data_IF_129428623490
#
_entry.id   IF_129428623490
#
_cell.length_a   1.000
_cell.length_b   1.000
_cell.length_c   1.000
_cell.angle_alpha   90.00
_cell.angle_beta   90.00
_cell.angle_gamma   90.00
#
_symmetry.space_group_name_H-M   'P 1'
#
loop_
_entity.id
_entity.type
_entity.pdbx_description
1 polymer ?
#
# COMPACT_ATOMS: atom_id res chain seq x y z
N UNK A 1 3.64 -20.00 -10.96
CA UNK A 1 3.45 -21.11 -11.11
C UNK A 1 2.43 -21.67 -10.25
N UNK A 2 1.84 -20.51 -9.01
CA UNK A 2 0.64 -21.78 -8.02
C UNK A 2 -0.79 -20.76 -9.21
N UNK A 3 -0.79 -19.77 -9.77
CA UNK A 3 -1.71 -19.20 -10.66
C UNK A 3 -2.77 -20.48 -11.84
N UNK A 4 -1.35 -20.60 -12.49
CA UNK A 4 -1.91 -21.73 -13.09
C UNK A 4 -2.38 -22.80 -12.95
N UNK A 5 -1.87 -23.67 -11.77
CA UNK A 5 -2.15 -24.44 -11.30
C UNK A 5 -3.23 -24.88 -10.72
N UNK A 6 -4.07 -23.44 -10.13
CA UNK A 6 -4.88 -22.91 -9.79
C UNK A 6 -5.88 -23.22 -10.80
N UNK A 7 -5.40 -22.08 -12.26
CA UNK A 7 -6.47 -22.39 -13.77
C UNK A 7 -6.42 -23.80 -13.91
N UNK A 8 -5.74 -24.70 -14.07
CA UNK A 8 -5.63 -26.06 -14.09
C UNK A 8 -6.67 -26.70 -13.05
N UNK A 9 -6.03 -26.01 -12.04
CA UNK A 9 -8.00 -27.20 -11.30
C UNK A 9 -8.91 -26.90 -11.49
N UNK A 10 -9.39 -25.87 -11.54
CA UNK A 10 -10.63 -24.92 -12.03
C UNK A 10 -11.10 -25.47 -13.90
N UNK A 11 -10.47 -25.84 -14.45
CA UNK A 11 -10.90 -26.59 -15.33
C UNK A 11 -11.02 -28.11 -15.25
N UNK A 12 -10.18 -28.24 -14.96
CA UNK A 12 -10.50 -29.97 -14.48
C UNK A 12 -11.89 -30.42 -13.52
N UNK A 13 -12.10 -29.30 -13.03
CA UNK A 13 -13.12 -29.43 -12.05
C UNK A 13 -14.58 -29.10 -12.87
N UNK A 14 -14.69 -28.17 -13.72
CA UNK A 14 -15.77 -28.03 -14.65
C UNK A 14 -16.07 -29.04 -15.58
N UNK A 15 -14.96 -30.06 -15.99
CA UNK A 15 -15.26 -31.16 -16.80
C UNK A 15 -15.56 -32.44 -15.99
N UNK A 16 -15.14 -32.72 -14.97
CA UNK A 16 -15.93 -33.84 -14.07
C UNK A 16 -17.17 -34.73 -14.14
N UNK A 17 -17.58 -36.15 -13.74
CA UNK A 17 -18.75 -36.51 -13.69
C UNK A 17 -19.06 -36.26 -12.54
N UNK A 18 -18.61 -36.36 -11.46
CA UNK A 18 -19.11 -36.07 -9.84
C UNK A 18 -19.30 -34.71 -9.36
N UNK A 19 -19.84 -34.31 -10.23
CA UNK A 19 -19.81 -32.27 -10.73
C UNK A 19 -19.72 -31.66 -9.01
N UNK A 20 -20.80 -31.93 -8.02
CA UNK A 20 -21.09 -31.49 -6.84
C UNK A 20 -20.25 -31.35 -5.51
N UNK A 21 -19.36 -32.91 -5.45
CA UNK A 21 -18.34 -32.84 -4.40
C UNK A 21 -16.67 -32.52 -4.67
N UNK A 22 -16.53 -32.99 -6.10
CA UNK A 22 -15.11 -32.85 -6.72
C UNK A 22 -14.89 -31.18 -6.88
N UNK A 23 -16.33 -30.60 -7.32
CA UNK A 23 -16.08 -29.13 -7.24
C UNK A 23 -15.65 -27.94 -6.28
N UNK A 24 -16.72 -28.54 -5.18
CA UNK A 24 -16.46 -28.19 -3.94
C UNK A 24 -14.96 -28.06 -3.13
N UNK A 25 -14.02 -28.99 -3.23
CA UNK A 25 -13.32 -29.03 -2.85
C UNK A 25 -11.71 -28.33 -3.94
N UNK A 26 -12.43 -28.60 -5.43
CA UNK A 26 -11.49 -27.93 -5.93
C UNK A 26 -11.47 -26.78 -6.27
N UNK A 27 -12.11 -25.70 -5.61
CA UNK A 27 -12.25 -24.85 -5.50
C UNK A 27 -11.82 -24.50 -4.44
N UNK A 28 -11.71 -25.18 -2.81
CA UNK A 28 -11.04 -24.73 -1.98
C UNK A 28 -9.96 -24.62 -2.42
N UNK A 29 -9.15 -25.32 -2.77
CA UNK A 29 -7.22 -25.15 -2.95
C UNK A 29 -7.19 -24.45 -4.06
N UNK A 30 -7.82 -23.98 -4.95
CA UNK A 30 -7.28 -23.63 -6.55
C UNK A 30 -7.78 -21.84 -6.02
N UNK A 31 -8.28 -21.29 -4.79
CA UNK A 31 -8.94 -20.36 -4.11
C UNK A 31 -7.71 -20.08 -3.55
N UNK A 32 -7.11 -20.67 -2.50
CA UNK A 32 -6.82 -20.05 -1.43
C UNK A 32 -5.05 -20.23 -2.06
N UNK A 33 -4.54 -20.97 -3.06
CA UNK A 33 -3.43 -21.23 -3.98
C UNK A 33 -3.39 -19.95 -5.12
N UNK A 34 -4.74 -19.08 -5.73
CA UNK A 34 -4.98 -18.37 -6.05
C UNK A 34 -4.21 -17.14 -5.40
N UNK A 35 -5.22 -16.77 -3.94
CA UNK A 35 -4.86 -15.26 -3.76
C UNK A 35 -3.53 -15.30 -3.14
N UNK A 36 -3.35 -16.88 -2.44
CA UNK A 36 -1.19 -16.95 -2.00
C UNK A 36 -0.48 -15.69 -3.16
N UNK A 37 -0.64 -16.98 -4.40
CA UNK A 37 -0.06 -16.26 -5.11
C UNK A 37 -0.03 -14.80 -5.86
N UNK A 38 -0.70 -14.31 -5.33
CA UNK A 38 -1.42 -12.64 -5.74
C UNK A 38 -0.78 -11.96 -4.76
N UNK A 39 -0.58 -12.78 -3.34
CA UNK A 39 0.42 -12.01 -2.03
C UNK A 39 1.07 -12.18 -2.44
N UNK A 40 2.23 -13.33 -2.95
CA UNK A 40 3.22 -13.08 -3.50
C UNK A 40 4.08 -12.02 -4.26
N UNK A 41 3.12 -11.39 -5.13
CA UNK A 41 3.56 -10.34 -6.08
C UNK A 41 3.80 -9.48 -5.19
N UNK A 42 2.45 -9.18 -4.31
CA UNK A 42 2.66 -8.04 -3.23
C UNK A 42 3.65 -8.13 -2.61
N UNK A 43 4.34 -8.89 -2.25
CA UNK A 43 5.45 -8.97 -1.02
C UNK A 43 6.81 -8.87 -2.03
N UNK A 44 6.76 -9.16 -3.80
CA UNK A 44 7.49 -8.51 -4.46
C UNK A 44 7.91 -7.10 -4.04
N UNK A 45 6.67 -6.46 -4.44
CA UNK A 45 6.58 -5.28 -5.05
C UNK A 45 7.36 -4.39 -3.81
N UNK A 46 6.62 -5.27 -2.50
CA UNK A 46 6.99 -4.71 -0.95
C UNK A 46 8.31 -4.13 -0.47
N UNK A 47 9.08 -5.32 -1.27
CA UNK A 47 10.99 -5.69 -0.97
C UNK A 47 11.22 -4.89 -2.41
N UNK A 48 11.10 -4.46 -3.65
CA UNK A 48 11.33 -3.39 -4.95
C UNK A 48 11.25 -1.93 -3.88
N UNK A 49 9.99 -1.09 -3.31
CA UNK A 49 9.62 -0.68 -2.26
C UNK A 49 10.71 -0.13 -1.28
N UNK A 50 11.24 -0.96 -0.31
CA UNK A 50 11.44 -1.00 0.13
C UNK A 50 13.38 -1.07 -0.29
N UNK A 51 13.66 -1.35 -1.39
CA UNK A 51 14.76 -0.97 -1.97
C UNK A 51 15.18 0.45 -2.21
N UNK A 52 14.38 0.68 -3.15
CA UNK A 52 13.75 2.04 -3.28
C UNK A 52 13.76 3.40 -2.21
N UNK A 53 13.87 2.76 -1.10
CA UNK A 53 13.31 3.41 0.23
C UNK A 53 15.08 3.68 0.71
N UNK A 54 15.96 2.83 0.38
CA UNK A 54 17.35 2.80 0.73
C UNK A 54 18.34 3.61 -0.36
N UNK A 55 17.91 3.05 -1.58
CA UNK A 55 18.45 3.86 -2.79
C UNK A 55 18.15 5.41 -2.79
N UNK A 56 17.58 5.79 -1.86
CA UNK A 56 16.64 7.30 -1.64
C UNK A 56 17.64 7.71 -0.54
N UNK A 57 17.90 7.00 0.07
CA UNK A 57 18.97 8.13 1.64
C UNK A 57 20.19 7.86 0.78
N UNK A 58 20.95 7.19 -0.04
CA UNK A 58 22.35 7.05 -0.08
C UNK A 58 22.43 8.54 -1.55
N UNK A 59 21.53 8.40 -2.31
CA UNK A 59 21.18 10.08 -3.19
C UNK A 59 21.09 10.95 -2.58
N UNK A 60 20.56 11.16 -1.43
CA UNK A 60 20.28 12.25 -0.65
C UNK A 60 21.67 12.53 -0.51
N UNK A 61 22.37 11.74 0.36
CA UNK A 61 23.64 12.03 0.61
C UNK A 61 24.96 12.50 -0.43
N UNK A 62 24.73 11.57 -1.59
CA UNK A 62 25.62 11.74 -2.65
C UNK A 62 25.31 13.01 -3.56
N UNK A 63 24.04 13.86 -3.63
CA UNK A 63 23.21 15.23 -3.63
C UNK A 63 23.29 16.35 -2.84
N UNK A 64 23.65 16.18 -1.85
CA UNK A 64 24.46 16.96 -0.79
C UNK A 64 25.75 16.91 -1.02
N UNK A 65 26.81 16.13 -1.38
CA UNK A 65 27.94 16.34 -1.19
C UNK A 65 28.99 16.95 -3.11
N UNK A 66 27.74 16.22 -4.10
CA UNK A 66 27.42 17.18 -5.00
C UNK A 66 27.08 18.46 -5.67
N UNK A 67 26.13 18.71 -4.94
CA UNK A 67 26.06 20.09 -5.21
C UNK A 67 26.71 21.17 -3.75
N UNK A 68 27.50 20.68 -2.77
CA UNK A 68 28.37 21.59 -2.58
C UNK A 68 29.65 21.68 -2.93
N UNK A 69 29.66 20.87 -4.10
CA UNK A 69 30.94 21.16 -5.06
C UNK A 69 30.36 22.28 -6.23
N UNK A 70 28.89 22.11 -6.60
CA UNK A 70 28.53 23.00 -7.57
C UNK A 70 27.89 23.98 -7.72
N UNK A 71 27.45 24.52 -6.57
CA UNK A 71 26.53 25.37 -6.27
C UNK A 71 28.00 26.80 -6.10
N UNK A 72 27.30 27.67 -6.94
CA UNK A 72 28.48 28.53 -7.31
C UNK A 72 28.11 30.05 -5.51
N UNK A 73 29.03 30.09 -5.46
CA UNK A 73 29.02 30.95 -3.91
C UNK A 73 28.60 32.52 -4.40
N UNK A 74 27.26 32.81 -4.40
CA UNK A 74 26.43 34.11 -4.57
C UNK A 74 26.71 34.82 -3.44
N UNK A 75 27.85 36.25 -3.24
CA UNK A 75 27.86 36.78 -2.41
C UNK A 75 26.44 37.65 -1.96
N UNK A 76 26.06 37.31 -2.91
CA UNK A 76 24.15 37.57 -1.94
C UNK A 76 23.74 36.72 -1.07
N UNK A 77 23.93 37.11 0.13
CA UNK A 77 23.23 36.44 1.04
C UNK A 77 21.43 36.92 0.86
N UNK A 78 20.70 36.41 0.37
CA UNK A 78 19.43 36.60 0.34
C UNK A 78 18.92 36.34 1.73
N UNK A 79 18.12 37.06 2.63
CA UNK A 79 17.62 36.83 4.08
C UNK A 79 15.94 36.08 3.31
N UNK A 80 15.90 35.49 3.41
CA UNK A 80 14.59 34.89 3.36
C UNK A 80 13.30 35.70 3.93
N UNK A 81 12.37 35.98 3.23
CA UNK A 81 11.11 36.56 3.14
C UNK A 81 10.30 34.72 3.86
N UNK A 82 10.51 34.42 5.12
CA UNK A 82 10.06 33.74 5.19
C UNK A 82 8.02 33.70 5.11
N UNK A 83 7.44 32.75 4.26
CA UNK A 83 6.06 32.70 4.14
C UNK A 83 5.83 31.41 2.91
N UNK A 84 4.64 32.08 2.36
CA UNK A 84 4.02 30.62 1.29
C UNK A 84 4.35 31.78 0.16
N UNK A 85 4.73 30.86 -0.57
CA UNK A 85 5.14 31.19 -2.48
C UNK A 85 4.39 30.28 -3.11
N UNK A 86 3.74 30.70 -4.44
CA UNK A 86 3.26 30.08 -5.25
C UNK A 86 4.33 29.44 -6.48
N UNK A 87 4.30 28.11 -6.69
CA UNK A 87 4.88 27.60 -7.52
C UNK A 87 4.00 27.14 -8.85
N UNK A 88 5.09 26.95 -9.79
CA UNK A 88 4.11 25.90 -10.98
C UNK A 88 3.58 24.82 -10.87
N UNK A 89 4.63 24.18 -9.75
CA UNK A 89 3.86 22.91 -8.96
C UNK A 89 3.32 23.07 -7.65
N UNK A 90 2.91 24.28 -7.60
CA UNK A 90 1.83 24.28 -6.52
C UNK A 90 2.51 25.11 -5.10
N UNK A 91 1.28 25.23 -4.28
CA UNK A 91 2.11 26.06 -2.71
C UNK A 91 3.15 25.65 -2.62
N UNK A 92 4.11 26.53 -2.19
CA UNK A 92 5.50 25.41 -1.24
C UNK A 92 5.43 26.56 -0.42
N UNK A 93 6.50 26.60 1.28
CA UNK A 93 6.57 27.36 2.06
C UNK A 93 8.14 27.15 2.11
N UNK A 94 8.53 28.53 2.45
CA UNK A 94 10.32 29.19 2.55
C UNK A 94 10.31 29.07 4.15
N UNK A 95 11.18 28.33 4.62
CA UNK A 95 11.15 28.32 5.91
C UNK A 95 13.20 27.72 5.94
N UNK A 96 13.70 28.37 7.38
CA UNK A 96 14.75 28.26 7.73
C UNK A 96 15.24 26.84 7.91
N UNK A 97 14.22 26.13 8.35
CA UNK A 97 14.86 24.81 9.04
C UNK A 97 14.20 23.56 7.97
N UNK A 98 14.84 22.72 8.05
CA UNK A 98 13.56 21.05 6.86
C UNK A 98 12.29 20.88 8.00
N UNK A 99 11.80 20.87 7.11
CA UNK A 99 10.02 20.56 7.62
C UNK A 99 9.98 19.40 8.37
N UNK A 100 9.71 19.41 9.76
CA UNK A 100 9.19 18.62 10.40
C UNK A 100 8.26 17.52 10.17
N UNK A 101 8.37 16.31 10.03
CA UNK A 101 7.59 14.90 9.71
C UNK A 101 6.53 15.40 10.33
N UNK A 102 5.20 15.21 8.77
CA UNK A 102 4.17 15.57 9.24
C UNK A 102 3.52 14.10 9.91
N UNK A 103 2.35 13.91 10.77
CA UNK A 103 2.29 12.81 11.91
C UNK A 103 1.59 11.98 11.05
N UNK A 104 1.51 11.57 9.75
CA UNK A 104 0.85 11.27 8.47
C UNK A 104 2.35 10.10 8.31
N UNK A 105 3.84 10.99 7.93
CA UNK A 105 4.84 10.19 7.68
C UNK A 105 5.51 9.54 8.83
N UNK A 106 5.39 9.86 9.91
CA UNK A 106 5.64 8.95 11.05
C UNK A 106 4.97 7.63 11.51
N UNK A 107 3.30 7.85 11.22
CA UNK A 107 2.88 6.60 11.27
C UNK A 107 2.84 5.71 10.14
N UNK A 108 3.25 6.51 8.72
CA UNK A 108 3.65 5.94 7.69
C UNK A 108 4.92 4.99 7.81
N UNK A 109 5.91 5.71 8.38
CA UNK A 109 7.26 4.72 9.24
C UNK A 109 7.25 3.84 9.80
N UNK A 110 6.29 4.32 10.94
CA UNK A 110 6.28 2.59 11.82
C UNK A 110 5.32 2.26 10.93
N UNK A 111 4.31 2.03 10.41
CA UNK A 111 3.38 0.85 10.37
C UNK A 111 3.29 -0.09 8.94
N UNK A 112 4.19 0.00 8.27
CA UNK A 112 4.17 -0.20 6.86
C UNK A 112 5.07 -1.80 6.95
N UNK A 113 5.69 -2.24 8.17
CA UNK A 113 6.51 -2.90 8.63
C UNK A 113 5.64 -4.35 9.10
N UNK A 114 4.55 -3.90 10.51
CA UNK A 114 3.66 -4.60 10.53
C UNK A 114 2.89 -5.16 9.98
N UNK A 115 2.11 -3.79 9.37
CA UNK A 115 1.09 -4.14 7.94
C UNK A 115 1.31 -5.26 7.02
N UNK A 116 2.18 -5.02 6.71
CA UNK A 116 3.60 -6.19 5.57
C UNK A 116 3.44 -7.82 6.12
N UNK A 117 3.82 -7.87 7.47
CA UNK A 117 4.22 -9.10 8.01
C UNK A 117 2.90 -9.86 8.53
N UNK A 118 1.61 -8.62 9.30
CA UNK A 118 1.11 -9.19 9.39
C UNK A 118 -0.08 -9.51 7.87
N UNK A 119 -0.41 -9.26 7.40
CA UNK A 119 -0.63 -9.29 5.87
C UNK A 119 -0.11 -10.57 4.98
N UNK A 120 1.32 -10.98 5.34
CA UNK A 120 2.19 -12.21 4.92
C UNK A 120 1.65 -13.11 5.82
N UNK A 121 1.49 -13.21 7.14
CA UNK A 121 1.09 -14.23 8.09
C UNK A 121 -0.50 -14.33 7.51
N UNK A 122 -1.39 -13.86 7.61
CA UNK A 122 -2.69 -14.11 7.43
C UNK A 122 -2.90 -14.44 5.89
N UNK A 123 -2.38 -14.21 4.87
CA UNK A 123 -2.05 -15.07 3.47
C UNK A 123 -1.91 -16.17 3.61
N UNK A 124 -0.83 -16.86 4.54
CA UNK A 124 -0.14 -18.25 4.85
C UNK A 124 -0.99 -18.81 5.97
N UNK A 125 -1.81 -18.27 6.73
CA UNK A 125 -2.97 -19.21 7.68
C UNK A 125 -3.86 -19.02 6.54
N UNK A 126 -4.36 -18.18 5.94
CA UNK A 126 -5.49 -18.47 4.66
C UNK A 126 -5.34 -19.71 3.82
N UNK A 127 -4.19 -20.02 3.64
CA UNK A 127 -3.68 -20.69 2.66
C UNK A 127 -3.69 -22.10 3.17
N UNK A 128 -3.01 -22.36 4.43
CA UNK A 128 -3.07 -23.49 5.41
C UNK A 128 -4.33 -23.82 5.46
N UNK A 129 -5.27 -23.08 5.92
CA UNK A 129 -7.07 -23.04 6.05
C UNK A 129 -7.61 -23.77 4.79
N UNK A 130 -7.32 -22.83 3.77
CA UNK A 130 -8.00 -23.37 2.61
C UNK A 130 -7.78 -25.02 2.10
N UNK A 131 -6.38 -25.33 2.17
CA UNK A 131 -5.89 -26.93 2.17
C UNK A 131 -6.54 -27.51 3.20
N UNK A 132 -6.64 -27.25 3.90
CA UNK A 132 -7.43 -28.15 5.32
C UNK A 132 -8.94 -28.52 4.84
N UNK A 133 -9.68 -27.69 5.06
CA UNK A 133 -11.06 -27.67 4.47
C UNK A 133 -11.16 -28.05 3.32
N UNK A 134 -10.48 -28.24 2.30
CA UNK A 134 -10.50 -28.61 0.99
C UNK A 134 -10.93 -30.04 1.18
N UNK A 135 -10.30 -30.76 2.35
CA UNK A 135 -10.16 -32.36 2.32
C UNK A 135 -11.69 -32.29 3.02
N UNK A 136 -12.52 -31.65 3.54
CA UNK A 136 -13.60 -31.56 4.20
C UNK A 136 -14.97 -31.75 3.66
N UNK A 137 -16.04 -32.40 3.85
CA UNK A 137 -17.51 -32.50 3.20
C UNK A 137 -17.71 -31.52 2.85
N UNK A 138 -17.89 -31.82 1.67
CA UNK A 138 -18.85 -30.47 0.77
C UNK A 138 -20.33 -30.32 1.89
N UNK A 139 -20.74 -28.96 1.70
CA UNK A 139 -22.39 -29.11 1.93
C UNK A 139 -22.54 -28.98 3.76
N UNK A 140 -21.63 -29.76 4.34
CA UNK A 140 -21.62 -30.00 5.81
C UNK A 140 -21.54 -28.00 6.73
N UNK A 141 -22.01 -28.20 7.77
CA UNK A 141 -21.50 -27.10 8.60
C UNK A 141 -20.06 -26.42 8.74
N UNK A 142 -19.18 -27.62 9.07
CA UNK A 142 -17.88 -27.02 9.40
C UNK A 142 -16.99 -26.80 7.92
N UNK A 143 -17.56 -27.40 6.68
CA UNK A 143 -17.14 -26.90 5.45
C UNK A 143 -17.46 -25.31 5.63
N UNK A 144 -18.52 -25.20 5.73
CA UNK A 144 -19.02 -23.49 5.32
C UNK A 144 -18.63 -22.88 6.40
N UNK A 145 -17.86 -22.54 7.47
CA UNK A 145 -17.38 -22.02 8.58
C UNK A 145 -15.79 -21.84 8.21
N UNK A 146 -15.22 -22.74 7.74
CA UNK A 146 -13.85 -22.81 7.63
C UNK A 146 -14.08 -22.24 6.13
N UNK A 147 -14.47 -22.07 5.29
CA UNK A 147 -14.78 -21.56 3.81
C UNK A 147 -14.69 -20.10 4.28
N UNK A 148 -15.66 -19.77 5.09
CA UNK A 148 -16.05 -17.84 5.96
C UNK A 148 -14.94 -17.85 6.41
N UNK A 149 -14.24 -18.31 7.27
CA UNK A 149 -12.84 -18.28 8.39
C UNK A 149 -11.79 -17.92 7.12
N UNK A 150 -11.46 -18.97 6.02
CA UNK A 150 -10.38 -18.68 5.13
C UNK A 150 -10.65 -17.55 4.41
N UNK A 151 -11.58 -17.42 3.79
CA UNK A 151 -11.94 -16.28 3.22
C UNK A 151 -11.77 -14.84 3.95
N UNK A 152 -12.23 -14.91 4.84
CA UNK A 152 -12.30 -13.05 5.87
C UNK A 152 -10.82 -13.36 6.22
N UNK A 153 -9.93 -14.16 6.91
CA UNK A 153 -8.85 -14.09 6.80
C UNK A 153 -7.54 -13.40 5.49
N UNK A 154 -7.91 -14.44 4.10
CA UNK A 154 -7.13 -13.97 3.42
C UNK A 154 -7.55 -12.64 2.86
N UNK A 155 -8.50 -12.14 3.19
CA UNK A 155 -9.16 -11.13 2.31
C UNK A 155 -8.18 -10.02 3.56
N UNK A 156 -8.41 -10.03 4.68
CA UNK A 156 -7.65 -9.04 5.62
C UNK A 156 -6.44 -8.86 5.26
N UNK A 157 -5.58 -10.35 5.04
CA UNK A 157 -4.21 -10.80 5.01
C UNK A 157 -3.99 -9.35 3.52
N UNK A 158 -4.82 -9.55 2.40
CA UNK A 158 -4.67 -9.05 1.26
C UNK A 158 -4.87 -6.97 1.44
N UNK A 159 -6.16 -6.69 1.76
CA UNK A 159 -6.32 -5.36 2.27
C UNK A 159 -4.62 -5.08 3.22
N UNK A 160 -4.35 -6.01 4.34
CA UNK A 160 -3.11 -5.24 5.20
C UNK A 160 -1.60 -5.18 4.40
N UNK A 161 -1.70 -6.32 3.37
CA UNK A 161 -0.54 -6.16 2.53
C UNK A 161 -0.24 -4.91 1.50
N UNK A 162 -1.59 -4.34 1.12
CA UNK A 162 -2.19 -3.31 -0.23
C UNK A 162 -1.73 -1.96 0.87
N UNK A 163 -2.26 -2.24 2.16
CA UNK A 163 -1.96 -0.60 3.15
C UNK A 163 -0.30 -0.89 3.62
N UNK A 164 0.26 -1.91 3.69
CA UNK A 164 2.35 -1.98 3.99
C UNK A 164 2.53 -1.54 2.58
N UNK A 165 1.85 -1.60 1.91
CA UNK A 165 2.45 -1.19 0.40
C UNK A 165 2.36 0.64 0.55
N UNK A 166 0.92 1.12 0.77
CA UNK A 166 0.78 2.09 0.55
C UNK A 166 1.56 3.13 1.82
N UNK A 167 2.27 2.72 2.82
CA UNK A 167 2.77 3.31 3.51
C UNK A 167 4.45 3.21 3.35
N UNK A 168 4.71 2.33 2.53
CA UNK A 168 5.76 2.41 2.05
C UNK A 168 5.83 3.42 0.84
N UNK A 169 5.09 3.90 -0.04
CA UNK A 169 4.86 4.49 -0.91
C UNK A 169 4.96 6.20 0.20
N UNK A 170 4.08 5.62 1.23
CA UNK A 170 4.17 7.41 1.89
C UNK A 170 5.29 7.46 2.53
N UNK A 171 6.03 6.84 2.91
CA UNK A 171 7.42 7.03 3.25
C UNK A 171 8.49 6.66 2.24
N UNK A 172 7.99 6.83 0.99
CA UNK A 172 9.08 6.99 0.03
C UNK A 172 8.70 8.55 -0.28
N UNK A 173 7.64 9.01 -0.54
CA UNK A 173 7.42 10.63 -0.80
C UNK A 173 7.62 11.35 0.55
N UNK A 174 7.42 10.77 2.04
CA UNK A 174 8.25 11.64 3.20
C UNK A 174 10.21 11.90 3.21
N UNK A 175 10.52 10.73 2.36
CA UNK A 175 12.21 10.82 2.31
C UNK A 175 11.99 11.77 1.15
N UNK A 176 11.54 12.08 0.19
CA UNK A 176 11.61 12.72 -0.99
C UNK A 176 11.49 13.75 -0.59
N UNK A 177 10.57 14.63 0.61
CA UNK A 177 10.05 16.06 0.92
C UNK A 177 11.40 16.18 1.64
N UNK A 178 11.63 15.48 2.70
CA UNK A 178 13.06 15.44 3.71
C UNK A 178 14.15 15.97 3.49
N UNK A 179 14.53 14.57 2.69
CA UNK A 179 15.77 14.74 2.02
C UNK A 179 15.96 16.10 1.07
N UNK A 180 15.03 16.55 0.26
CA UNK A 180 14.83 17.61 -0.37
C UNK A 180 15.59 18.63 0.41
N UNK A 181 14.89 19.34 1.45
CA UNK A 181 14.97 20.32 2.37
C UNK A 181 16.33 20.32 2.93
N UNK A 182 16.66 19.00 3.58
CA UNK A 182 18.03 18.37 4.05
C UNK A 182 19.08 19.03 2.96
N UNK A 183 18.94 18.77 1.86
CA UNK A 183 20.14 19.41 0.86
C UNK A 183 20.06 20.67 0.42
N UNK A 184 18.99 21.77 0.88
CA UNK A 184 18.94 22.79 0.97
C UNK A 184 19.62 23.71 1.93
N UNK A 185 19.18 23.02 3.09
CA UNK A 185 19.60 23.37 4.12
C UNK A 185 21.28 23.27 4.40
N UNK A 186 21.20 21.83 3.91
CA UNK A 186 22.80 21.67 3.92
C UNK A 186 24.14 22.80 3.27
N UNK A 187 23.22 23.43 1.89
CA UNK A 187 24.08 24.10 1.61
C UNK A 187 23.71 25.75 2.19
N UNK A 188 23.14 26.39 3.44
CA UNK A 188 22.93 27.30 3.84
C UNK A 188 21.77 28.11 3.10
N UNK A 189 21.05 27.51 2.23
CA UNK A 189 19.97 27.94 1.48
C UNK A 189 18.52 28.10 2.28
N UNK A 190 17.58 29.06 2.23
CA UNK A 190 16.47 28.57 3.13
C UNK A 190 15.96 27.65 2.33
N UNK A 191 15.20 26.39 2.92
CA UNK A 191 14.45 25.20 2.70
C UNK A 191 13.48 25.74 1.66
N UNK A 192 13.24 25.57 0.66
CA UNK A 192 11.46 25.60 0.21
C UNK A 192 11.23 24.47 -0.19
N UNK A 193 10.06 24.11 0.37
CA UNK A 193 9.35 22.85 0.26
C UNK A 193 7.69 23.02 -0.41
N UNK A 194 6.81 21.74 -1.29
CA UNK A 194 5.91 22.11 -1.45
C UNK A 194 4.87 21.78 -0.36
N UNK A 195 4.22 21.91 -0.51
CA UNK A 195 2.72 21.61 0.55
C UNK A 195 2.10 20.86 0.13
N UNK A 196 1.60 19.82 0.96
CA UNK A 196 1.12 18.38 0.96
C UNK A 196 0.11 18.48 -0.66
N UNK A 197 0.40 18.26 -1.68
CA UNK A 197 -0.71 17.95 -2.97
C UNK A 197 -2.05 17.54 -2.60
N UNK A 198 -3.14 17.72 -3.16
CA UNK A 198 -4.76 17.42 -2.78
C UNK A 198 -4.24 15.68 -2.78
N UNK A 199 -3.89 15.37 -3.70
CA UNK A 199 -3.29 13.99 -4.37
C UNK A 199 -3.03 13.02 -3.09
N UNK A 200 -1.94 13.33 -2.63
CA UNK A 200 -1.02 12.78 -0.94
C UNK A 200 -2.13 13.06 -0.31
N UNK A 201 -3.41 14.17 0.24
CA UNK A 201 -4.41 13.81 1.29
C UNK A 201 -5.39 13.07 0.92
N UNK A 202 -5.87 12.60 -0.25
CA UNK A 202 -6.67 11.96 -0.82
C UNK A 202 -6.20 10.44 -0.92
N UNK A 203 -4.77 10.12 -1.14
CA UNK A 203 -4.56 8.79 -1.29
C UNK A 203 -4.70 8.37 0.13
N UNK A 204 -4.33 9.50 1.72
CA UNK A 204 -4.44 9.02 2.71
C UNK A 204 -6.11 8.14 3.62
N UNK A 205 -6.90 9.60 2.84
CA UNK A 205 -8.31 8.78 3.30
C UNK A 205 -8.77 8.01 2.20
N UNK A 206 -8.12 7.53 1.18
CA UNK A 206 -8.90 6.30 0.34
C UNK A 206 -8.10 5.03 1.24
N UNK A 207 -7.02 4.82 1.41
CA UNK A 207 -6.38 3.88 1.95
C UNK A 207 -6.73 3.64 3.63
N UNK A 208 -7.33 4.68 4.10
CA UNK A 208 -8.48 4.70 5.30
C UNK A 208 -9.68 4.05 5.15
N UNK A 209 -10.36 4.52 4.53
CA UNK A 209 -11.63 4.03 4.23
C UNK A 209 -11.55 2.59 3.71
N UNK A 210 -10.52 2.13 2.42
CA UNK A 210 -10.20 0.77 2.29
C UNK A 210 -9.76 0.06 3.34
N UNK A 211 -9.29 0.12 4.03
CA UNK A 211 -8.43 -0.45 5.60
C UNK A 211 -10.11 -0.75 6.07
N UNK A 212 -10.44 -0.05 6.75
CA UNK A 212 -11.70 0.27 7.61
C UNK A 212 -12.71 -0.81 6.54
N UNK A 213 -13.07 -1.06 5.19
CA UNK A 213 -13.46 -1.80 4.85
C UNK A 213 -13.20 -3.39 4.95
N UNK A 214 -11.95 -3.28 4.93
CA UNK A 214 -11.26 -4.79 4.99
C UNK A 214 -11.41 -4.89 6.73
N UNK A 215 -11.77 -4.31 7.10
CA UNK A 215 -11.44 -4.95 8.69
C UNK A 215 -13.32 -5.33 9.16
N UNK A 216 -13.97 -4.48 8.80
CA UNK A 216 -15.38 -4.41 8.49
C UNK A 216 -15.82 -5.81 7.80
N UNK A 217 -15.47 -5.88 6.79
CA UNK A 217 -15.65 -6.82 5.98
C UNK A 217 -15.31 -8.45 7.07
N UNK A 218 -14.07 -8.43 7.45
CA UNK A 218 -13.40 -9.53 8.14
C UNK A 218 -14.70 -9.55 9.17
N UNK A 219 -14.78 -8.38 10.06
CA UNK A 219 -15.65 -8.83 11.45
C UNK A 219 -17.19 -9.24 10.71
N UNK A 220 -17.67 -8.88 9.49
CA UNK A 220 -18.83 -9.52 8.50
C UNK A 220 -18.79 -10.64 8.43
N UNK A 221 -17.33 -11.51 8.06
CA UNK A 221 -17.70 -13.02 7.40
C UNK A 221 -17.40 -13.37 9.26
N UNK A 222 -16.43 -13.22 10.89
CA UNK A 222 -17.02 -13.67 11.48
C UNK A 222 -18.06 -13.42 12.70
N UNK A 223 -19.49 -12.57 12.11
CA UNK A 223 -20.48 -12.41 12.42
C UNK A 223 -21.65 -13.57 12.02
N UNK A 224 -21.03 -13.69 10.46
CA UNK A 224 -21.76 -14.81 9.53
C UNK A 224 -21.87 -15.93 10.08
N UNK A 225 -20.20 -16.36 10.02
CA UNK A 225 -20.01 -17.78 11.20
C UNK A 225 -21.08 -17.68 12.47
N UNK A 226 -21.40 -16.91 13.26
CA UNK A 226 -21.66 -16.94 14.70
C UNK A 226 -23.40 -17.07 14.73
N UNK A 227 -23.79 -16.09 13.70
CA UNK A 227 -25.26 -15.92 13.66
C UNK A 227 -26.06 -16.56 12.34
N UNK A 228 -25.19 -17.12 11.40
CA UNK A 228 -26.27 -17.30 10.40
C UNK A 228 -26.62 -18.65 10.55
N UNK A 229 -28.27 -19.17 11.00
CA UNK A 229 -28.62 -20.30 11.55
C UNK A 229 -29.06 -21.04 10.31
N UNK A 230 -28.87 -20.84 9.44
CA UNK A 230 -29.02 -21.64 7.69
C UNK A 230 -28.60 -21.24 6.82
N UNK A 231 -28.41 -22.18 5.51
CA UNK A 231 -27.55 -21.89 4.29
C UNK A 231 -27.93 -20.51 3.45
N UNK A 232 -29.63 -20.09 3.56
CA UNK A 232 -30.41 -18.83 2.63
C UNK A 232 -29.83 -17.81 3.73
N UNK A 233 -29.65 -17.78 4.92
CA UNK A 233 -28.70 -16.66 6.11
C UNK A 233 -27.30 -16.37 5.72
N UNK A 234 -26.70 -17.16 5.66
CA UNK A 234 -25.29 -17.15 5.15
C UNK A 234 -25.15 -16.91 3.99
N UNK A 235 -25.83 -17.17 2.98
CA UNK A 235 -25.48 -16.18 1.32
C UNK A 235 -26.12 -15.07 1.67
N UNK A 236 -27.08 -14.15 2.21
CA UNK A 236 -27.15 -13.07 2.65
C UNK A 236 -26.47 -12.25 2.96
N UNK A 237 -25.48 -12.80 3.81
CA UNK A 237 -24.20 -11.99 4.38
C UNK A 237 -22.92 -11.95 3.29
N UNK A 238 -22.78 -12.90 2.71
CA UNK A 238 -21.99 -13.09 1.40
C UNK A 238 -21.89 -12.10 0.34
N UNK A 239 -23.80 -11.73 -0.36
CA UNK A 239 -23.90 -11.34 -1.11
C UNK A 239 -23.49 -9.72 -0.47
N UNK A 240 -23.34 -9.28 0.66
CA UNK A 240 -22.76 -8.04 1.07
C UNK A 240 -21.22 -7.53 1.18
N UNK A 241 -20.83 -8.66 1.54
CA UNK A 241 -19.51 -9.10 1.81
C UNK A 241 -18.71 -9.32 0.58
N UNK A 242 -18.93 -9.42 -0.55
CA UNK A 242 -18.45 -10.03 -1.75
C UNK A 242 -18.27 -8.33 -2.28
N UNK A 243 -19.39 -7.17 -2.29
CA UNK A 243 -19.09 -6.24 -3.23
C UNK A 243 -18.04 -5.10 -1.56
N UNK A 244 -18.08 -5.69 -0.64
CA UNK A 244 -17.61 -4.80 0.21
C UNK A 244 -15.99 -5.57 0.55
N UNK A 245 -15.42 -6.37 -0.22
CA UNK A 245 -13.85 -6.84 -0.62
C UNK A 245 -13.94 -5.86 -1.54
N UNK A 246 -14.21 -5.68 -2.71
CA UNK A 246 -13.94 -5.66 -4.44
C UNK A 246 -13.66 -4.00 -3.85
N UNK A 247 -14.78 -3.34 -2.95
CA UNK A 247 -14.29 -1.79 -2.75
C UNK A 247 -12.94 -1.49 -1.92
N UNK A 248 -13.11 -2.31 -0.74
CA UNK A 248 -11.77 -2.02 -0.08
C UNK A 248 -10.99 -2.20 -0.47
N UNK A 249 -11.03 -2.92 -1.71
CA UNK A 249 -9.03 -3.07 -2.20
C UNK A 249 -8.96 -2.13 -3.51
N UNK A 250 -10.31 -2.15 -3.70
CA UNK A 250 -10.24 -0.87 -5.06
C UNK A 250 -9.86 0.58 -4.31
N UNK A 251 -10.68 1.07 -3.12
CA UNK A 251 -10.58 1.92 -2.96
C UNK A 251 -8.67 2.10 -2.34
N UNK A 252 -7.92 1.03 -2.04
CA UNK A 252 -6.67 1.10 -1.22
C UNK A 252 -5.58 1.00 -2.21
N UNK A 253 -6.00 0.26 -3.99
CA UNK A 253 -5.41 0.73 -5.49
C UNK A 253 -5.31 1.89 -5.74
N UNK A 254 -6.90 2.47 -5.97
CA UNK A 254 -6.66 3.96 -6.06
C UNK A 254 -6.10 5.00 -5.20
N UNK A 255 -5.76 4.64 -4.23
CA UNK A 255 -5.02 5.36 -3.18
C UNK A 255 -3.90 5.28 -3.31
N UNK A 256 -2.99 3.71 -3.92
CA UNK A 256 -1.63 4.03 -4.81
C UNK A 256 -1.11 4.77 -5.66
N UNK A 257 -2.52 4.46 -6.79
CA UNK A 257 -2.15 5.46 -8.10
C UNK A 257 -1.74 6.83 -7.60
N UNK A 258 -2.63 7.57 -6.79
CA UNK A 258 -2.86 8.85 -6.15
C UNK A 258 -1.30 9.16 -5.31
N UNK A 259 -0.71 7.92 -4.79
CA UNK A 259 0.28 8.07 -4.28
C UNK A 259 1.57 8.36 -5.23
N UNK A 260 1.79 7.40 -6.48
CA UNK A 260 2.14 7.29 -7.52
C UNK A 260 2.32 8.50 -7.96
N UNK A 261 1.20 9.59 -8.44
CA UNK A 261 1.05 10.40 -9.00
C UNK A 261 1.70 12.42 -7.98
N UNK A 262 1.40 11.46 -6.50
CA UNK A 262 2.26 12.79 -5.80
C UNK A 262 3.78 12.51 -5.88
N UNK A 263 4.04 11.48 -5.46
CA UNK A 263 5.36 10.85 -6.03
C UNK A 263 6.13 11.99 -7.27
N UNK A 264 5.74 11.71 -8.17
CA UNK A 264 6.14 12.09 -9.67
C UNK A 264 6.25 13.81 -9.46
N UNK A 265 4.92 14.31 -8.73
CA UNK A 265 4.88 15.92 -8.55
C UNK A 265 6.20 16.51 -7.36
N UNK A 266 6.05 15.31 -6.79
CA UNK A 266 7.70 15.89 -5.51
C UNK A 266 8.78 15.76 -6.71
N UNK A 267 8.91 14.78 -6.95
CA UNK A 267 10.20 14.44 -8.06
C UNK A 267 10.26 15.71 -9.03
N UNK A 268 9.23 15.95 -9.64
CA UNK A 268 9.79 16.92 -10.31
C UNK A 268 9.90 18.35 -10.12
N UNK A 269 8.88 19.09 -8.68
CA UNK A 269 9.43 20.20 -7.96
C UNK A 269 10.85 19.86 -7.52
N UNK A 270 11.41 18.70 -6.81
CA UNK A 270 13.04 18.74 -6.35
C UNK A 270 13.87 18.64 -7.37
N UNK A 271 13.60 18.26 -8.66
CA UNK A 271 14.63 18.15 -9.96
C UNK A 271 15.05 19.59 -10.39
N UNK A 272 13.46 20.37 -10.39
CA UNK A 272 13.46 21.97 -10.32
C UNK A 272 14.24 22.61 -9.51
N UNK A 273 14.33 22.50 -8.62
CA UNK A 273 14.96 23.19 -7.25
C UNK A 273 16.29 22.89 -7.29
N UNK A 274 16.88 21.26 -7.64
CA UNK A 274 18.08 21.10 -7.50
C UNK A 274 18.83 22.05 -9.10
N UNK A 275 18.69 22.38 -9.86
CA UNK A 275 18.28 22.82 -10.92
C UNK A 275 18.77 24.27 -10.93
N UNK A 276 18.01 25.02 -10.31
CA UNK A 276 17.61 26.77 -10.16
C UNK A 276 19.26 26.92 -9.09
N UNK A 277 19.24 25.96 -7.87
CA UNK A 277 20.41 26.13 -7.05
C UNK A 277 21.54 26.15 -7.60
N UNK A 278 22.11 25.08 -8.88
CA UNK A 278 23.30 25.09 -9.64
C UNK A 278 23.35 26.53 -10.79
N UNK A 279 21.90 26.98 -11.16
CA UNK A 279 22.09 28.15 -12.14
C UNK A 279 22.00 29.26 -11.58
N UNK A 280 21.74 29.38 -10.26
CA UNK A 280 21.72 30.79 -9.36
C UNK A 280 22.23 31.05 -8.22
N UNK A 281 22.75 30.02 -7.40
CA UNK A 281 22.90 29.81 -6.39
C UNK A 281 21.78 30.02 -5.24
N UNK A 282 20.94 29.66 -5.26
CA UNK A 282 19.38 30.14 -5.26
C UNK A 282 18.23 28.85 -4.63
#
# INVERSE_FOLDING_TARGET
MGAAAAAIGNFVAAGSIDATNSYGETLAWTFGLSIFSFGVIKIAISIILMGIIVRLWFRVDAIKDSLARLHGHSDTAVQPSAGDIETDYGLATVAKDPPKPLPIHRLARAMWRPMLVMGAMALVVGLISSLVWAGETVGTQSFREAGAWTQGVIFLGEAFLLSGIAFLLGTILAGLREGGGEVQHSLGLPVTTLKMPATAKAFVVLMMMGMMLGIAQFIGYLVAIGFADNTASFSTWLNVLGPLRELSLGLILAGVVLALVSIANVLRFQFNRVTTIVRTGQ
#
